data_IF_403340294521
#
_entry.id   IF_403340294521
#
_cell.length_a   1.000
_cell.length_b   1.000
_cell.length_c   1.000
_cell.angle_alpha   90.00
_cell.angle_beta   90.00
_cell.angle_gamma   90.00
#
_symmetry.space_group_name_H-M   'P 1'
#
loop_
_entity.id
_entity.type
_entity.pdbx_description
1 polymer ?
#
# COMPACT_ATOMS: atom_id res chain seq x y z
N UNK A 1 9.00 -18.02 8.18
CA UNK A 1 9.12 -17.18 7.21
C UNK A 1 8.84 -15.90 7.25
N UNK A 2 9.60 -14.77 6.82
CA UNK A 2 8.92 -13.58 7.17
C UNK A 2 7.89 -13.42 6.17
N UNK A 3 6.55 -12.45 6.79
CA UNK A 3 5.80 -12.18 5.59
C UNK A 3 6.27 -11.33 4.37
N UNK A 4 5.73 -11.60 3.29
CA UNK A 4 5.92 -10.89 1.88
C UNK A 4 4.98 -9.68 1.69
N UNK A 5 5.65 -8.15 1.82
CA UNK A 5 4.72 -7.00 1.71
C UNK A 5 4.65 -6.73 0.51
N UNK A 6 3.81 -6.64 -0.08
CA UNK A 6 3.37 -5.90 -1.59
C UNK A 6 3.40 -4.58 -1.76
N UNK A 7 3.52 -3.78 -1.74
CA UNK A 7 3.26 -1.85 -2.03
C UNK A 7 2.99 -1.22 -3.49
N UNK A 8 2.08 -1.29 -3.32
CA UNK A 8 1.36 -0.92 -4.77
C UNK A 8 1.21 0.27 -4.83
N UNK A 9 1.76 1.58 -5.80
CA UNK A 9 1.44 2.39 -6.27
C UNK A 9 0.43 3.13 -7.05
N UNK A 10 0.16 3.79 -7.29
CA UNK A 10 -1.19 4.45 -7.87
C UNK A 10 -0.68 5.93 -8.44
N UNK A 11 -0.37 5.64 -9.99
CA UNK A 11 0.43 6.72 -10.51
C UNK A 11 -0.23 7.87 -10.83
N UNK A 12 -1.92 7.82 -10.79
CA UNK A 12 -2.48 8.87 -10.65
C UNK A 12 -3.13 9.18 -10.06
N UNK A 13 -2.63 9.02 -7.93
CA UNK A 13 -3.17 9.98 -6.94
C UNK A 13 -1.67 10.85 -7.01
N UNK A 14 -1.43 11.65 -7.80
CA UNK A 14 -0.35 12.18 -7.65
C UNK A 14 -1.61 13.59 -7.77
N UNK A 15 -1.24 14.19 -6.33
CA UNK A 15 -1.84 15.51 -5.63
C UNK A 15 -3.40 15.60 -6.06
N UNK A 16 -3.67 14.64 -4.70
CA UNK A 16 -5.26 15.06 -4.00
C UNK A 16 -5.11 15.59 -2.82
N UNK A 17 -6.20 16.87 -2.62
CA UNK A 17 -5.83 17.82 -1.45
C UNK A 17 -6.77 16.92 -0.07
N UNK A 18 -6.27 17.48 1.14
CA UNK A 18 -7.00 16.83 2.32
C UNK A 18 -8.44 17.23 2.34
N UNK A 19 -9.25 16.54 2.50
CA UNK A 19 -10.38 16.29 2.85
C UNK A 19 -11.02 16.01 4.31
N UNK A 20 -11.30 17.52 4.94
CA UNK A 20 -12.10 17.14 6.05
C UNK A 20 -13.00 16.40 6.44
N UNK A 21 -13.06 15.14 7.42
CA UNK A 21 -14.84 14.43 7.13
C UNK A 21 -14.59 14.16 8.53
N UNK A 22 -15.72 13.45 8.90
CA UNK A 22 -16.15 12.85 10.26
C UNK A 22 -16.87 11.49 9.89
N UNK A 23 -15.52 10.99 10.70
CA UNK A 23 -15.24 9.53 11.00
C UNK A 23 -16.53 9.30 12.04
N UNK A 24 -17.00 8.51 11.60
CA UNK A 24 -18.35 7.55 12.80
C UNK A 24 -17.80 6.16 13.11
N UNK A 25 -18.19 5.95 14.38
CA UNK A 25 -17.91 4.10 14.56
C UNK A 25 -18.93 3.31 14.20
N UNK A 26 -18.92 2.53 13.40
CA UNK A 26 -19.97 0.96 12.88
C UNK A 26 -19.70 -0.16 13.55
N UNK A 27 -20.47 -0.52 13.82
CA UNK A 27 -20.73 -1.96 14.82
C UNK A 27 -20.55 -3.11 13.94
N UNK A 28 -21.32 -2.22 12.40
CA UNK A 28 -21.63 -3.91 11.58
C UNK A 28 -20.41 -4.27 10.68
N UNK A 29 -19.06 -3.14 10.83
CA UNK A 29 -17.49 -3.61 10.03
C UNK A 29 -16.94 -4.45 10.82
N UNK A 30 -16.71 -5.29 10.02
CA UNK A 30 -15.47 -6.36 10.64
C UNK A 30 -14.29 -6.02 10.52
N UNK A 31 -13.91 -6.05 12.17
CA UNK A 31 -12.08 -5.88 12.28
C UNK A 31 -11.51 -6.64 13.08
N UNK A 32 -10.99 -7.65 12.34
CA UNK A 32 -10.70 -9.08 13.16
C UNK A 32 -8.70 -8.82 12.57
N UNK A 33 -8.03 -10.42 13.10
CA UNK A 33 -6.94 -10.33 12.91
C UNK A 33 -6.20 -9.74 11.52
N UNK A 34 -6.72 -10.17 10.39
CA UNK A 34 -6.50 -10.36 9.15
C UNK A 34 -6.52 -8.93 8.74
N UNK A 35 -7.56 -7.82 9.68
CA UNK A 35 -7.05 -6.52 9.34
C UNK A 35 -5.85 -5.83 10.19
N UNK A 36 -5.91 -6.29 11.67
CA UNK A 36 -4.38 -5.95 12.32
C UNK A 36 -3.15 -6.19 11.77
N UNK A 37 -3.19 -7.61 11.07
CA UNK A 37 -2.11 -8.53 10.39
C UNK A 37 -1.52 -7.20 8.62
N UNK A 38 -2.36 -6.14 8.27
CA UNK A 38 -2.31 -5.68 7.22
C UNK A 38 -2.64 -6.96 6.14
N UNK A 39 -3.01 -8.38 6.56
CA UNK A 39 -3.51 -9.21 4.80
C UNK A 39 -4.93 -8.85 4.50
N UNK A 40 -5.64 -7.45 4.81
CA UNK A 40 -6.50 -7.08 4.10
C UNK A 40 -6.68 -5.77 4.58
N UNK A 41 -6.98 -4.76 4.06
CA UNK A 41 -7.44 -3.61 4.09
C UNK A 41 -8.38 -3.36 4.61
N UNK A 42 -8.58 -2.46 5.83
CA UNK A 42 -9.47 -2.03 6.52
C UNK A 42 -10.58 -1.56 5.85
N UNK A 43 -12.16 -2.32 5.93
CA UNK A 43 -13.11 -1.67 4.69
C UNK A 43 -13.79 -0.27 5.83
N UNK A 44 -14.09 0.62 4.94
CA UNK A 44 -15.09 1.74 5.49
C UNK A 44 -16.15 1.87 4.56
N UNK A 45 -17.20 2.69 5.10
CA UNK A 45 -18.33 2.98 4.32
C UNK A 45 -18.48 4.87 4.24
N UNK A 46 -18.59 4.74 2.72
CA UNK A 46 -18.48 6.22 2.82
C UNK A 46 -20.00 6.99 1.99
N UNK A 47 -20.04 8.17 2.33
CA UNK A 47 -21.32 8.56 1.30
C UNK A 47 -21.40 8.84 -0.03
N UNK A 48 -22.38 8.82 -1.16
CA UNK A 48 -22.18 9.08 -2.08
C UNK A 48 -21.60 10.68 -2.71
N UNK A 49 -21.56 11.23 -2.27
CA UNK A 49 -21.05 12.77 -2.00
C UNK A 49 -19.81 12.77 -2.38
N UNK A 50 -18.98 12.01 -1.25
CA UNK A 50 -18.14 12.29 -1.02
C UNK A 50 -16.86 11.23 -2.14
N UNK A 51 -17.61 10.41 -2.46
CA UNK A 51 -16.83 9.92 -3.40
C UNK A 51 -16.62 9.99 -4.79
N UNK A 52 -17.97 11.03 -5.05
CA UNK A 52 -17.83 11.58 -6.10
C UNK A 52 -16.57 12.58 -6.32
N UNK A 53 -15.73 13.06 -4.86
CA UNK A 53 -14.85 14.11 -4.80
C UNK A 53 -13.87 13.35 -5.23
N UNK A 54 -14.23 11.65 -4.69
CA UNK A 54 -12.16 11.21 -4.66
C UNK A 54 -11.74 10.16 -5.98
N UNK A 55 -12.43 10.13 -6.65
CA UNK A 55 -12.49 9.59 -7.84
C UNK A 55 -12.83 8.11 -8.03
N UNK A 56 -13.50 7.40 -8.85
CA UNK A 56 -13.48 6.17 -8.63
C UNK A 56 -12.68 4.76 -8.83
N UNK A 57 -11.65 5.32 -9.15
CA UNK A 57 -11.10 3.96 -9.71
C UNK A 57 -10.61 2.97 -8.71
N UNK A 58 -10.12 2.75 -7.62
CA UNK A 58 -9.33 2.40 -6.26
C UNK A 58 -10.08 2.39 -5.11
N UNK A 59 -11.10 3.38 -4.65
CA UNK A 59 -11.63 3.59 -3.54
C UNK A 59 -10.46 3.51 -1.94
N UNK A 60 -9.76 3.59 -2.40
CA UNK A 60 -8.26 3.51 -1.88
C UNK A 60 -8.05 4.99 -0.93
N UNK A 61 -8.68 4.97 0.53
CA UNK A 61 -7.85 6.49 0.53
C UNK A 61 -7.14 6.51 2.05
N UNK A 62 -6.04 7.23 2.34
CA UNK A 62 -4.90 7.14 3.62
C UNK A 62 -5.98 8.29 4.22
N UNK A 63 -6.32 7.69 5.42
CA UNK A 63 -7.09 8.82 6.41
C UNK A 63 -6.03 8.95 7.63
N UNK A 64 -6.24 10.15 8.20
CA UNK A 64 -5.72 10.87 9.22
C UNK A 64 -7.05 10.93 10.19
N UNK A 65 -6.60 10.83 11.78
CA UNK A 65 -7.46 11.08 12.73
C UNK A 65 -6.50 11.68 13.90
N UNK A 66 -6.98 12.63 14.75
CA UNK A 66 -6.43 12.75 15.91
C UNK A 66 -6.82 12.22 17.12
N UNK A 67 -5.83 11.36 17.87
CA UNK A 67 -6.46 11.30 18.87
C UNK A 67 -6.26 11.95 20.65
N UNK A 68 -5.38 13.06 20.57
CA UNK A 68 -5.67 14.51 20.98
C UNK A 68 -4.68 15.26 20.12
N UNK A 69 -4.82 16.36 20.74
CA UNK A 69 -4.07 17.46 20.15
C UNK A 69 -2.50 17.36 19.29
N UNK A 70 -2.25 16.27 20.09
CA UNK A 70 -0.39 16.14 19.33
C UNK A 70 -0.46 14.87 18.90
N UNK A 71 -1.24 13.75 19.17
CA UNK A 71 -1.19 12.18 18.07
C UNK A 71 -2.21 12.07 17.11
N UNK A 72 -0.98 11.93 16.18
CA UNK A 72 -1.79 11.71 14.60
C UNK A 72 -1.22 10.31 14.53
N UNK A 73 -2.90 9.61 13.75
CA UNK A 73 -2.66 8.45 13.42
C UNK A 73 -3.41 8.19 11.95
N UNK A 74 -2.37 7.97 11.35
CA UNK A 74 -2.65 7.27 9.64
C UNK A 74 -2.77 5.95 9.69
N UNK A 75 -3.71 5.78 8.65
CA UNK A 75 -4.35 4.34 8.52
C UNK A 75 -5.21 4.65 6.60
N UNK A 76 -4.70 2.99 6.33
CA UNK A 76 -5.46 3.07 4.93
C UNK A 76 -6.72 2.36 5.01
N UNK A 77 -7.90 2.77 4.41
CA UNK A 77 -9.53 2.20 4.46
C UNK A 77 -9.19 2.32 2.65
N UNK A 78 -10.12 1.00 2.70
CA UNK A 78 -10.96 0.83 1.21
C UNK A 78 -12.23 0.98 1.77
N UNK A 79 -12.96 1.79 0.82
CA UNK A 79 -14.07 2.21 0.99
C UNK A 79 -15.34 1.86 -0.03
N UNK A 80 -16.55 1.40 0.77
CA UNK A 80 -17.89 1.02 -0.01
C UNK A 80 -19.18 2.16 -0.05
N UNK A 81 -19.06 2.26 -1.11
CA UNK A 81 -20.41 3.37 -1.40
C UNK A 81 -21.35 2.57 -0.37
N UNK A 82 -21.82 3.54 0.40
CA UNK A 82 -23.30 3.33 1.22
C UNK A 82 -24.47 4.06 0.61
N UNK A 83 -25.41 4.23 0.12
CA UNK A 83 -26.46 4.63 -0.44
C UNK A 83 -27.07 6.06 0.71
N UNK A 84 -27.00 4.92 2.03
CA UNK A 84 -27.79 5.90 2.93
C UNK A 84 -27.21 6.70 4.34
N UNK A 85 -25.73 7.17 3.52
CA UNK A 85 -25.31 7.74 4.47
C UNK A 85 -25.19 9.20 3.49
N UNK A 86 -25.87 10.49 4.23
CA UNK A 86 -26.08 11.89 4.09
C UNK A 86 -24.83 12.07 4.46
N UNK A 87 -24.07 13.70 4.11
CA UNK A 87 -23.32 14.30 4.28
C UNK A 87 -21.69 13.85 3.90
N UNK A 88 -20.68 14.15 5.15
CA UNK A 88 -19.11 14.61 4.99
C UNK A 88 -18.50 13.22 5.60
N UNK A 89 -19.39 12.09 6.06
CA UNK A 89 -19.15 11.01 7.00
C UNK A 89 -18.58 9.83 6.67
N UNK A 90 -17.50 8.94 7.31
CA UNK A 90 -17.11 8.13 6.93
C UNK A 90 -17.23 6.81 8.35
N UNK A 91 -18.02 6.09 7.72
CA UNK A 91 -18.23 4.82 9.22
C UNK A 91 -17.13 4.06 9.00
N UNK A 92 -16.50 3.91 9.78
CA UNK A 92 -15.13 2.85 10.64
C UNK A 92 -15.57 1.76 11.65
N UNK A 93 -14.96 0.38 11.39
CA UNK A 93 -15.36 -0.35 12.30
C UNK A 93 -15.30 -0.12 13.84
N UNK A 94 -16.06 -0.19 14.59
CA UNK A 94 -16.48 0.77 15.93
C UNK A 94 -14.91 -0.15 16.39
N UNK A 95 -15.01 -1.05 16.42
CA UNK A 95 -13.30 -1.91 17.32
C UNK A 95 -12.31 -1.01 17.33
N UNK A 96 -11.92 -0.35 15.84
CA UNK A 96 -10.89 -0.01 15.45
C UNK A 96 -10.67 1.74 16.33
N UNK A 97 -12.22 2.55 16.45
CA UNK A 97 -12.39 3.45 16.48
C UNK A 97 -12.29 3.58 18.46
N UNK A 98 -12.26 2.40 18.87
CA UNK A 98 -11.93 2.62 20.40
C UNK A 98 -11.25 2.22 21.08
N UNK A 99 -10.32 1.24 19.99
CA UNK A 99 -8.97 1.22 20.19
C UNK A 99 -7.83 1.97 20.16
N UNK A 100 -8.57 2.62 19.23
CA UNK A 100 -7.72 3.83 18.85
C UNK A 100 -7.46 5.17 19.18
N UNK A 101 -8.96 5.78 19.47
CA UNK A 101 -9.44 6.96 19.86
C UNK A 101 -10.34 7.26 21.07
N UNK A 102 -11.02 6.04 21.23
CA UNK A 102 -11.74 6.14 22.76
C UNK A 102 -13.54 6.85 22.25
N UNK A 103 -13.17 7.08 21.19
CA UNK A 103 -14.33 8.04 20.88
C UNK A 103 -15.57 7.65 19.70
N UNK A 104 -16.53 7.60 19.57
CA UNK A 104 -17.23 7.22 18.24
C UNK A 104 -17.34 8.24 17.29
N UNK A 105 -17.08 9.50 17.64
CA UNK A 105 -17.11 10.74 16.41
C UNK A 105 -16.18 11.14 16.66
N UNK A 106 -14.72 11.43 15.67
CA UNK A 106 -13.53 11.88 15.39
C UNK A 106 -13.78 12.56 13.85
N UNK A 107 -13.32 13.91 14.02
CA UNK A 107 -12.76 14.79 12.75
C UNK A 107 -11.54 14.14 12.33
N UNK A 108 -11.92 13.70 11.10
CA UNK A 108 -10.25 13.57 10.49
C UNK A 108 -9.98 14.08 8.94
N UNK A 109 -8.67 14.11 8.08
CA UNK A 109 -8.54 14.10 7.31
C UNK A 109 -8.62 13.08 6.02
N UNK A 110 -9.03 13.01 4.67
CA UNK A 110 -8.37 11.84 3.68
C UNK A 110 -8.08 12.48 2.40
N UNK A 111 -7.38 11.66 2.13
CA UNK A 111 -6.64 11.43 0.70
C UNK A 111 -6.79 10.51 -0.06
N UNK A 112 -6.41 10.19 -1.54
CA UNK A 112 -6.89 8.96 -1.71
C UNK A 112 -5.14 8.71 -1.69
N UNK A 113 -4.82 7.25 -1.92
CA UNK A 113 -3.89 6.81 -1.16
C UNK A 113 -2.71 6.49 -2.44
N UNK A 114 -1.83 7.78 -2.83
CA UNK A 114 -0.73 7.56 -4.20
C UNK A 114 0.43 6.11 -3.74
N UNK A 115 -0.10 5.20 -2.17
CA UNK A 115 -0.02 4.06 -2.12
C UNK A 115 -0.23 3.61 -1.12
N UNK A 116 -0.14 1.97 -1.30
CA UNK A 116 -0.48 1.48 0.10
C UNK A 116 0.11 0.00 0.01
N UNK A 117 -0.13 -0.80 0.86
CA UNK A 117 0.59 -2.31 1.20
C UNK A 117 -0.02 -2.98 1.56
N UNK A 118 -0.03 -4.46 0.97
CA UNK A 118 -0.88 -5.60 1.54
C UNK A 118 0.17 -6.21 1.56
N UNK A 119 -0.14 -7.16 3.07
CA UNK A 119 0.82 -8.36 3.31
C UNK A 119 0.10 -9.56 2.59
N UNK A 120 1.03 -10.11 1.97
CA UNK A 120 0.83 -11.61 1.07
C UNK A 120 0.86 -12.45 2.36
N UNK A 121 -0.47 -13.83 2.00
CA UNK A 121 0.24 -15.07 3.15
C UNK A 121 1.03 -15.75 2.34
N UNK A 122 1.80 -16.83 2.83
CA UNK A 122 3.00 -17.32 2.26
C UNK A 122 2.26 -18.18 1.01
N UNK A 123 1.25 -18.78 0.44
CA UNK A 123 0.71 -19.14 -0.63
C UNK A 123 0.63 -18.19 -1.97
N UNK A 124 0.44 -17.04 -1.57
CA UNK A 124 -0.10 -15.99 -2.85
C UNK A 124 1.87 -15.46 -3.01
N UNK A 125 2.68 -15.44 -2.00
CA UNK A 125 3.82 -14.91 -2.13
C UNK A 125 4.67 -16.12 -2.71
N UNK A 126 4.41 -17.43 -2.93
CA UNK A 126 4.85 -18.94 -3.19
C UNK A 126 4.98 -18.37 -5.38
N UNK A 127 3.34 -17.27 -5.84
CA UNK A 127 3.30 -17.16 -6.91
C UNK A 127 3.89 -16.15 -8.01
N UNK A 128 4.69 -15.46 -6.48
CA UNK A 128 5.43 -14.31 -6.88
C UNK A 128 7.21 -14.78 -7.44
N UNK A 129 7.40 -16.01 -6.94
CA UNK A 129 8.79 -16.25 -6.74
C UNK A 129 8.99 -16.66 -8.16
N UNK A 130 10.16 -16.34 -9.13
CA UNK A 130 10.65 -16.56 -9.79
C UNK A 130 10.41 -15.48 -10.65
N UNK A 131 9.63 -14.88 -10.73
CA UNK A 131 9.12 -13.38 -11.57
C UNK A 131 10.57 -12.24 -11.48
N UNK A 132 10.94 -11.31 -12.59
CA UNK A 132 11.61 -10.62 -12.21
C UNK A 132 11.30 -9.14 -12.24
N UNK A 133 12.49 -8.03 -11.74
CA UNK A 133 11.76 -6.62 -12.06
C UNK A 133 11.87 -6.31 -13.11
N UNK A 134 10.24 -5.82 -13.72
CA UNK A 134 9.81 -5.42 -14.87
C UNK A 134 8.75 -6.25 -15.67
N UNK A 135 8.58 -7.70 -14.54
CA UNK A 135 7.59 -8.35 -14.75
C UNK A 135 6.14 -7.75 -14.62
N UNK A 136 4.70 -8.12 -15.35
CA UNK A 136 3.84 -7.74 -15.08
C UNK A 136 2.79 -9.15 -14.01
N UNK A 137 2.06 -8.75 -13.15
CA UNK A 137 1.12 -9.12 -12.79
C UNK A 137 -0.03 -9.06 -12.83
N UNK A 138 -0.94 -10.10 -12.27
CA UNK A 138 -2.34 -10.15 -12.19
C UNK A 138 -3.07 -9.01 -10.94
N UNK A 139 -3.21 -8.15 -10.63
CA UNK A 139 -3.82 -7.71 -9.41
C UNK A 139 -4.84 -8.46 -8.76
N UNK A 140 -5.49 -8.98 -9.27
CA UNK A 140 -6.29 -10.83 -8.63
C UNK A 140 -5.85 -11.07 -7.43
N UNK A 141 -4.48 -11.07 -7.88
CA UNK A 141 -3.40 -12.19 -6.51
C UNK A 141 -4.02 -11.68 -5.23
N UNK A 142 -3.61 -10.29 -5.43
CA UNK A 142 -3.38 -9.52 -4.18
C UNK A 142 -4.64 -8.92 -3.69
N UNK A 143 -5.93 -8.79 -4.22
CA UNK A 143 -7.19 -8.49 -4.33
C UNK A 143 -7.54 -7.63 -5.04
N UNK A 144 -7.15 -7.09 -5.99
CA UNK A 144 -7.80 -5.97 -6.68
C UNK A 144 -7.57 -6.66 -8.06
N UNK A 145 -8.98 -7.20 -8.54
CA UNK A 145 -9.49 -7.92 -9.49
C UNK A 145 -9.38 -6.73 -10.97
N UNK A 146 -9.14 -7.09 -12.27
CA UNK A 146 -8.92 -5.88 -13.00
C UNK A 146 -7.72 -5.24 -13.34
N UNK A 147 -7.23 -5.06 -12.70
CA UNK A 147 -5.76 -4.66 -12.20
C UNK A 147 -4.73 -4.83 -12.76
N UNK A 148 -3.80 -4.14 -13.93
CA UNK A 148 -2.90 -4.96 -13.87
C UNK A 148 -1.06 -4.03 -13.33
N UNK A 149 -0.34 -4.91 -12.88
CA UNK A 149 0.44 -4.28 -12.14
C UNK A 149 2.44 -4.59 -12.31
N UNK A 150 3.01 -3.65 -12.62
CA UNK A 150 4.76 -4.25 -12.79
C UNK A 150 5.09 -3.78 -11.57
N UNK A 151 6.20 -4.77 -11.79
CA UNK A 151 6.95 -5.22 -10.20
C UNK A 151 8.63 -3.87 -10.68
N UNK A 152 8.38 -3.25 -9.85
CA UNK A 152 9.38 -2.12 -10.10
C UNK A 152 10.87 -2.38 -9.25
N UNK A 153 10.52 -3.33 -8.25
CA UNK A 153 11.62 -3.70 -7.68
C UNK A 153 11.20 -4.12 -6.13
N UNK A 154 11.98 -4.59 -5.06
CA UNK A 154 12.06 -4.51 -3.44
C UNK A 154 13.30 -4.84 -3.04
N UNK A 155 12.85 -4.76 -1.80
CA UNK A 155 14.14 -5.22 -0.82
C UNK A 155 14.40 -6.66 0.22
N UNK A 156 14.85 -6.92 0.46
CA UNK A 156 15.19 -8.23 1.09
C UNK A 156 15.37 -8.50 2.93
N UNK A 157 15.27 -9.02 3.32
CA UNK A 157 15.08 -9.32 4.83
C UNK A 157 16.49 -8.63 5.46
N UNK A 158 17.34 -8.11 5.16
CA UNK A 158 18.53 -7.89 5.51
C UNK A 158 18.38 -5.86 5.03
N UNK A 159 17.68 -6.19 3.85
CA UNK A 159 17.51 -4.34 3.99
C UNK A 159 18.27 -4.41 2.33
N UNK A 160 18.70 -5.43 1.96
CA UNK A 160 19.42 -4.83 0.64
C UNK A 160 18.92 -4.53 -0.80
N UNK A 161 18.53 -3.97 -1.22
CA UNK A 161 17.94 -3.80 -2.77
C UNK A 161 17.89 -4.22 -3.30
N UNK A 162 16.74 -4.40 -4.19
CA UNK A 162 16.91 -5.41 -5.34
C UNK A 162 17.61 -4.27 -6.75
N UNK A 163 18.12 -5.11 -7.71
CA UNK A 163 18.97 -4.32 -8.75
C UNK A 163 17.92 -4.79 -10.23
N UNK A 164 18.03 -4.36 -11.03
CA UNK A 164 17.19 -4.50 -12.28
C UNK A 164 18.19 -5.04 -13.39
N UNK A 165 19.56 -4.76 -13.13
CA UNK A 165 20.19 -5.11 -14.11
C UNK A 165 21.03 -6.45 -13.32
N UNK A 166 21.30 -6.57 -12.15
CA UNK A 166 21.68 -8.58 -11.63
C UNK A 166 20.91 -9.48 -11.73
N UNK A 167 20.90 -10.13 -12.50
CA UNK A 167 20.53 -11.32 -13.30
C UNK A 167 20.12 -12.31 -11.75
N UNK A 168 19.43 -13.14 -11.67
CA UNK A 168 19.25 -13.87 -10.34
C UNK A 168 18.80 -13.74 -9.08
N UNK A 169 18.75 -14.29 -7.91
CA UNK A 169 17.90 -14.49 -6.83
C UNK A 169 18.79 -14.12 -5.82
N UNK A 170 20.15 -13.93 -5.98
CA UNK A 170 21.36 -13.92 -5.31
C UNK A 170 21.53 -13.24 -4.80
N UNK A 171 22.46 -12.65 -3.52
CA UNK A 171 23.20 -11.23 -2.81
C UNK A 171 24.56 -10.85 -3.63
N UNK A 172 24.85 -9.71 -3.93
CA UNK A 172 26.83 -10.26 -4.25
C UNK A 172 27.18 -8.37 -3.84
N UNK A 173 27.95 -8.57 -3.72
CA UNK A 173 28.29 -7.12 -3.54
C UNK A 173 29.30 -6.27 -4.89
N UNK A 174 28.27 -5.46 -5.44
CA UNK A 174 28.49 -4.20 -6.06
C UNK A 174 29.30 -2.76 -5.58
N UNK A 175 29.81 -2.48 -7.15
CA UNK A 175 30.87 -1.35 -6.76
C UNK A 175 29.64 -0.33 -7.63
N UNK A 176 28.80 0.68 -6.55
CA UNK A 176 27.37 1.41 -7.20
C UNK A 176 27.91 2.62 -7.37
N UNK A 177 27.51 3.31 -8.34
CA UNK A 177 27.82 4.51 -8.53
C UNK A 177 26.22 5.45 -8.46
N UNK A 178 25.27 4.68 -8.57
CA UNK A 178 24.40 5.20 -9.17
C UNK A 178 22.42 4.43 -8.35
N UNK A 179 21.55 4.93 -8.44
CA UNK A 179 20.52 4.22 -7.31
C UNK A 179 20.23 3.56 -8.59
N UNK A 180 19.40 2.09 -8.01
CA UNK A 180 19.07 1.38 -6.99
C UNK A 180 20.05 1.30 -5.87
N UNK A 181 19.84 1.74 -4.59
CA UNK A 181 20.58 1.27 -3.55
C UNK A 181 22.20 1.92 -3.30
N UNK A 182 22.30 3.23 -4.33
CA UNK A 182 23.57 3.97 -3.81
C UNK A 182 22.95 5.36 -4.50
N UNK A 183 22.40 6.14 -3.57
CA UNK A 183 22.28 7.71 -3.89
C UNK A 183 23.45 8.59 -3.10
N UNK A 184 24.84 8.94 -4.30
CA UNK A 184 25.90 9.64 -4.28
C UNK A 184 26.02 10.50 -3.77
N UNK A 185 26.40 11.50 -2.72
CA UNK A 185 26.59 12.74 -2.39
C UNK A 185 27.31 14.14 -2.94
N UNK A 186 28.42 13.09 -3.41
CA UNK A 186 29.07 13.98 -4.53
C UNK A 186 29.43 13.00 -6.04
N UNK A 187 29.21 13.77 -6.62
CA UNK A 187 29.63 13.47 -8.31
C UNK A 187 31.05 12.49 -8.22
N UNK A 188 31.21 11.56 -8.88
CA UNK A 188 32.17 10.12 -9.16
C UNK A 188 32.42 9.22 -7.95
N UNK A 189 31.76 9.53 -6.71
CA UNK A 189 31.79 8.54 -5.59
C UNK A 189 30.99 7.83 -5.81
N UNK A 190 31.83 6.38 -5.39
CA UNK A 190 31.35 4.80 -5.75
C UNK A 190 31.30 4.28 -4.72
N UNK A 191 30.53 3.33 -4.13
CA UNK A 191 30.51 2.77 -3.21
C UNK A 191 30.18 1.23 -2.89
N UNK A 192 30.94 0.19 -1.96
CA UNK A 192 30.55 -0.91 -2.52
C UNK A 192 29.77 -1.82 -1.52
N UNK A 193 28.65 -1.57 -2.09
CA UNK A 193 27.44 -1.93 -1.40
C UNK A 193 26.88 -3.43 -1.77
N UNK A 194 26.14 -4.29 -0.82
CA UNK A 194 25.05 -5.31 -0.65
C UNK A 194 24.15 -5.32 -1.42
N UNK A 195 23.56 -5.98 -2.26
CA UNK A 195 23.14 -5.52 -3.46
C UNK A 195 22.08 -7.10 -3.66
N UNK A 196 21.13 -7.19 -4.13
CA UNK A 196 19.90 -8.72 -4.52
C UNK A 196 20.03 -8.40 -6.09
N UNK A 197 19.92 -9.47 -6.84
CA UNK A 197 19.80 -9.52 -7.78
C UNK A 197 17.93 -9.02 -8.18
N UNK A 198 17.47 -9.27 -9.52
CA UNK A 198 16.28 -9.14 -9.87
C UNK A 198 15.19 -10.14 -9.73
N UNK A 199 15.74 -11.30 -9.64
CA UNK A 199 14.52 -12.22 -9.45
C UNK A 199 13.97 -12.14 -8.01
N UNK A 200 12.63 -12.20 -7.80
CA UNK A 200 12.08 -12.85 -6.59
C UNK A 200 12.31 -13.80 -6.13
N UNK A 201 12.38 -14.35 -5.28
CA UNK A 201 12.39 -15.29 -4.26
C UNK A 201 12.20 -15.24 -2.43
N UNK A 202 12.13 -16.41 -1.77
CA UNK A 202 11.44 -16.30 -0.77
C UNK A 202 12.66 -15.11 0.18
N UNK A 203 13.58 -14.96 0.18
CA UNK A 203 14.26 -14.53 1.04
C UNK A 203 13.54 -12.75 1.13
N UNK A 204 12.99 -12.15 -0.12
CA UNK A 204 12.23 -10.93 -0.27
C UNK A 204 11.16 -10.99 0.49
N UNK A 205 11.41 -9.60 1.45
CA UNK A 205 10.38 -9.55 2.45
C UNK A 205 9.66 -7.89 1.75
N UNK A 206 9.83 -7.07 1.24
CA UNK A 206 9.01 -6.02 0.10
C UNK A 206 9.21 -6.35 -1.07
N UNK A 207 8.43 -6.16 -1.78
CA UNK A 207 8.12 -6.27 -3.34
C UNK A 207 7.27 -5.21 -3.58
N UNK A 208 8.24 -4.02 -4.93
CA UNK A 208 7.24 -2.58 -4.86
C UNK A 208 6.63 -2.99 -6.28
N UNK A 209 5.56 -2.37 -6.69
CA UNK A 209 4.52 -2.68 -7.55
C UNK A 209 4.22 -1.10 -7.85
N UNK A 210 3.84 -0.88 -9.25
CA UNK A 210 3.16 0.24 -10.16
C UNK A 210 1.85 -0.46 -11.16
N UNK A 211 0.32 -0.04 -10.77
CA UNK A 211 -0.10 0.19 -11.44
C UNK A 211 0.12 0.20 -12.76
N UNK A 212 -0.35 -0.20 -14.10
CA UNK A 212 -0.12 -0.13 -15.38
C UNK A 212 -1.05 -0.29 -16.04
N UNK A 213 -2.48 -0.83 -15.64
CA UNK A 213 -3.51 -1.32 -16.26
C UNK A 213 -5.02 -1.09 -15.12
N UNK A 214 -5.54 -0.33 -15.69
CA UNK A 214 -6.76 -0.11 -14.81
C UNK A 214 -8.29 -1.02 -15.41
N UNK A 215 -9.44 -1.71 -14.86
CA UNK A 215 -10.15 -1.70 -15.10
C UNK A 215 -11.27 -0.74 -15.76
N UNK A 216 -11.66 -0.83 -16.93
CA UNK A 216 -12.29 0.13 -17.57
C UNK A 216 -11.89 1.21 -18.57
N UNK A 217 -10.27 1.04 -18.61
CA UNK A 217 -9.77 1.91 -19.47
C UNK A 217 -9.09 1.05 -20.44
N UNK A 218 -9.30 0.59 -21.87
CA UNK A 218 -9.15 0.68 -22.61
C UNK A 218 -9.10 1.24 -23.77
#
# INVERSE_FOLDING_TARGET
MPDMKIVISDPEAKEERWFKVIFVADPSLPYGDEEKSGKKLMRGKISPVLDQFIKKDLNIVNARIWRSSTEKINFTLQLTVDPELTGIEIKVPANFMREKTGADRVIGEIKRASSFQITLSSDRAQKLYGLKIGDEIDGGLIGLPGYKLRITGGSDYSGAPMIPTLPGPGKRYLLLSQPPGFRPKEDGLRKRKLVRGNTLSEAIVQVNTVIIERPGKS
#
